data_IF_176473786514
#
_entry.id   IF_176473786514
#
_cell.length_a   1.000
_cell.length_b   1.000
_cell.length_c   1.000
_cell.angle_alpha   90.00
_cell.angle_beta   90.00
_cell.angle_gamma   90.00
#
_symmetry.space_group_name_H-M   'P 1'
#
loop_
_entity.id
_entity.type
_entity.pdbx_description
1 polymer ?
#
# COMPACT_ATOMS: atom_id res chain seq x y z
N UNK A 1 33.54 -17.24 23.93
CA UNK A 1 33.66 -19.03 23.24
C UNK A 1 32.01 -19.40 23.30
N UNK A 2 31.51 -19.39 22.12
CA UNK A 2 30.15 -20.01 22.04
C UNK A 2 29.69 -19.98 20.48
N UNK A 3 29.94 -20.93 20.34
CA UNK A 3 28.90 -21.47 18.80
C UNK A 3 28.49 -21.30 17.99
N UNK A 4 29.14 -19.72 17.07
CA UNK A 4 29.08 -19.05 16.23
C UNK A 4 30.22 -19.29 14.72
N UNK A 5 31.61 -20.25 15.71
CA UNK A 5 32.48 -20.53 14.29
C UNK A 5 32.28 -21.56 13.55
N UNK A 6 30.99 -22.61 13.31
CA UNK A 6 31.08 -23.53 12.30
C UNK A 6 30.01 -23.99 11.93
N UNK A 7 29.11 -23.10 11.79
CA UNK A 7 28.21 -22.84 10.67
C UNK A 7 28.60 -23.09 9.19
N UNK A 8 28.50 -24.16 8.52
CA UNK A 8 29.78 -24.40 7.09
C UNK A 8 28.92 -23.31 6.35
N UNK A 9 27.49 -22.77 6.39
CA UNK A 9 27.00 -21.33 5.95
C UNK A 9 27.62 -20.13 5.88
N UNK A 10 28.13 -19.77 6.79
CA UNK A 10 29.00 -18.61 7.34
C UNK A 10 30.31 -18.94 7.22
N UNK A 11 31.31 -20.55 6.87
CA UNK A 11 32.26 -20.53 6.56
C UNK A 11 32.77 -20.02 4.84
N UNK A 12 31.44 -20.27 4.21
CA UNK A 12 31.02 -20.44 2.71
C UNK A 12 30.95 -19.14 2.70
N UNK A 13 29.98 -18.11 3.11
CA UNK A 13 29.49 -16.83 3.06
C UNK A 13 30.82 -16.35 3.23
N UNK A 14 31.97 -16.17 4.35
CA UNK A 14 33.36 -15.64 4.05
C UNK A 14 33.78 -15.78 3.61
N UNK A 15 33.73 -16.91 2.27
CA UNK A 15 35.31 -17.46 1.57
C UNK A 15 34.48 -16.48 0.05
N UNK A 16 33.11 -16.31 -0.06
CA UNK A 16 32.43 -15.89 -1.03
C UNK A 16 32.77 -14.10 -0.88
N UNK A 17 32.05 -13.43 0.24
CA UNK A 17 32.47 -12.27 0.88
C UNK A 17 34.11 -11.97 0.51
N UNK A 18 35.34 -12.15 0.61
CA UNK A 18 36.34 -12.01 0.78
C UNK A 18 36.56 -11.83 -0.91
N UNK A 19 36.12 -12.88 -1.53
CA UNK A 19 36.64 -12.58 -2.81
C UNK A 19 35.77 -11.91 -3.90
N UNK A 20 34.41 -11.30 -3.65
CA UNK A 20 33.30 -10.19 -3.96
C UNK A 20 33.92 -8.41 -3.05
N UNK A 21 34.15 -8.75 -1.93
CA UNK A 21 34.29 -7.27 -1.29
C UNK A 21 32.95 -6.51 -1.00
N UNK A 22 32.19 -6.68 -1.49
CA UNK A 22 30.61 -6.05 -1.19
C UNK A 22 29.64 -7.75 -1.56
N UNK A 23 28.45 -7.59 -0.10
CA UNK A 23 27.42 -8.35 -0.70
C UNK A 23 26.34 -8.12 -0.23
N UNK A 24 24.96 -7.96 -1.15
CA UNK A 24 23.83 -7.71 -1.15
C UNK A 24 23.50 -8.72 0.15
N UNK A 25 21.94 -7.92 0.46
CA UNK A 25 20.79 -7.99 1.48
C UNK A 25 20.27 -9.72 0.86
N UNK A 26 19.94 -9.93 0.04
CA UNK A 26 19.32 -11.23 -1.02
C UNK A 26 20.67 -12.10 -0.72
N UNK A 27 21.54 -11.88 -1.26
CA UNK A 27 22.85 -12.62 -1.14
C UNK A 27 22.92 -13.17 -0.05
N UNK A 28 22.87 -12.19 1.01
CA UNK A 28 23.14 -12.76 2.86
C UNK A 28 22.03 -13.46 2.91
N UNK A 29 21.01 -13.14 2.38
CA UNK A 29 20.00 -14.00 2.48
C UNK A 29 19.37 -15.72 1.98
N UNK A 30 19.79 -15.57 0.89
CA UNK A 30 20.31 -17.19 0.27
C UNK A 30 21.69 -18.16 1.11
N UNK A 31 21.94 -17.24 1.57
CA UNK A 31 23.21 -17.89 2.55
C UNK A 31 22.99 -18.10 3.82
N UNK A 32 21.90 -17.91 4.58
CA UNK A 32 21.57 -17.75 5.92
C UNK A 32 20.19 -17.89 5.91
N UNK A 33 19.65 -18.54 6.67
CA UNK A 33 18.16 -19.00 6.95
C UNK A 33 17.55 -18.13 7.76
N UNK A 34 16.08 -17.80 7.22
CA UNK A 34 15.63 -16.66 8.26
C UNK A 34 15.73 -16.65 9.55
N UNK A 35 15.64 -17.71 10.45
CA UNK A 35 16.07 -18.34 11.17
C UNK A 35 17.25 -17.62 11.97
N UNK A 36 18.17 -17.58 11.34
CA UNK A 36 19.25 -16.55 12.17
C UNK A 36 19.73 -15.17 11.50
N UNK A 37 18.86 -15.12 10.96
CA UNK A 37 18.03 -13.19 10.25
C UNK A 37 17.84 -12.54 11.51
N UNK A 38 16.94 -13.27 11.78
CA UNK A 38 15.98 -12.91 12.69
C UNK A 38 16.64 -12.66 14.37
N UNK A 39 17.62 -13.14 14.38
CA UNK A 39 18.47 -13.95 15.89
C UNK A 39 19.42 -12.66 16.43
N UNK A 40 19.63 -12.65 17.63
CA UNK A 40 20.99 -12.23 17.91
C UNK A 40 22.39 -12.21 17.37
N UNK A 41 22.43 -13.57 16.86
CA UNK A 41 23.39 -13.77 15.89
C UNK A 41 23.97 -12.96 14.68
N UNK A 42 22.81 -12.49 13.88
CA UNK A 42 22.99 -11.39 13.09
C UNK A 42 24.16 -10.74 13.43
N UNK A 43 24.27 -9.75 14.52
CA UNK A 43 24.91 -8.66 15.12
C UNK A 43 26.19 -9.21 14.92
N UNK A 44 26.38 -10.70 15.73
CA UNK A 44 27.95 -11.31 15.42
C UNK A 44 28.16 -11.20 14.16
N UNK A 45 27.61 -11.83 12.97
CA UNK A 45 27.38 -12.34 11.93
C UNK A 45 28.09 -10.75 11.08
N UNK A 46 27.06 -9.38 11.21
CA UNK A 46 27.65 -8.56 10.67
C UNK A 46 29.03 -7.86 11.22
N UNK A 47 29.53 -8.14 12.49
CA UNK A 47 30.63 -7.65 12.85
C UNK A 47 31.82 -8.36 12.63
N UNK A 48 31.60 -9.25 12.04
CA UNK A 48 32.22 -10.67 11.26
C UNK A 48 32.68 -9.81 9.88
N UNK A 49 31.84 -9.52 9.18
CA UNK A 49 32.04 -9.20 7.72
C UNK A 49 32.80 -7.54 7.95
N UNK A 50 32.56 -6.87 9.05
CA UNK A 50 32.83 -5.89 8.81
C UNK A 50 34.67 -5.95 9.40
N UNK A 51 34.55 -7.05 9.98
CA UNK A 51 36.18 -7.21 10.72
C UNK A 51 37.10 -8.24 9.62
N UNK A 52 36.44 -8.40 8.88
CA UNK A 52 37.02 -8.97 7.15
C UNK A 52 37.10 -7.84 5.96
N UNK A 53 36.25 -7.10 6.26
CA UNK A 53 36.42 -5.51 5.01
C UNK A 53 35.20 -5.82 4.06
N UNK A 54 34.27 -6.72 4.53
CA UNK A 54 33.24 -6.60 3.60
C UNK A 54 32.45 -5.61 3.85
N UNK A 55 31.81 -4.44 2.98
CA UNK A 55 30.68 -3.59 2.55
C UNK A 55 29.06 -4.10 2.35
N UNK A 56 28.63 -4.29 3.41
CA UNK A 56 26.81 -4.78 2.91
C UNK A 56 26.79 -3.54 2.03
N UNK A 57 26.40 -3.98 0.88
CA UNK A 57 26.05 -2.74 -0.04
C UNK A 57 24.53 -2.96 0.34
N UNK A 58 23.74 -1.58 1.52
CA UNK A 58 23.02 -1.29 1.79
C UNK A 58 22.22 -1.00 0.39
N UNK A 59 21.54 -1.37 -0.33
CA UNK A 59 20.57 -0.72 -1.35
C UNK A 59 20.18 0.98 -1.09
N UNK A 60 20.88 1.94 -1.02
CA UNK A 60 20.51 3.09 -0.94
C UNK A 60 19.45 3.21 -2.26
N UNK A 61 17.92 2.81 -1.47
CA UNK A 61 17.05 3.44 -2.48
C UNK A 61 17.02 4.50 -2.70
N UNK A 62 17.91 4.85 -3.76
CA UNK A 62 17.86 5.84 -4.34
C UNK A 62 16.39 5.95 -5.57
N UNK A 63 15.47 7.12 -4.79
CA UNK A 63 14.43 7.50 -5.11
C UNK A 63 14.08 7.76 -6.81
N UNK A 64 14.81 7.30 -7.37
CA UNK A 64 14.44 7.73 -8.37
C UNK A 64 14.03 6.69 -10.05
N UNK A 65 14.06 5.19 -9.47
CA UNK A 65 13.16 4.64 -9.96
C UNK A 65 11.72 3.69 -9.97
N UNK A 66 10.43 4.86 -9.82
CA UNK A 66 9.55 4.41 -9.48
C UNK A 66 8.57 3.47 -10.70
N UNK A 67 9.30 3.82 -11.49
CA UNK A 67 9.31 3.17 -12.71
C UNK A 67 9.52 1.25 -12.66
N UNK A 68 11.03 1.14 -12.14
CA UNK A 68 11.44 -0.43 -11.78
C UNK A 68 10.56 -0.39 -10.88
N UNK A 69 10.08 -0.33 -10.05
CA UNK A 69 9.18 -0.98 -9.10
C UNK A 69 7.96 -1.04 -9.88
N UNK A 70 7.19 -0.59 -10.71
CA UNK A 70 6.17 -0.79 -11.17
C UNK A 70 5.80 -1.67 -12.14
N UNK A 71 7.39 -2.09 -12.71
CA UNK A 71 7.52 -3.48 -13.45
C UNK A 71 7.67 -4.47 -12.69
N UNK A 72 8.86 -4.69 -11.63
CA UNK A 72 8.68 -5.96 -10.62
C UNK A 72 7.34 -6.24 -9.77
N UNK A 73 6.53 -4.99 -9.36
CA UNK A 73 5.70 -5.68 -8.90
C UNK A 73 4.19 -6.13 -9.91
N UNK A 74 4.53 -5.46 -10.96
CA UNK A 74 3.72 -6.17 -12.15
C UNK A 74 4.29 -7.54 -12.40
N UNK A 75 5.46 -7.83 -12.68
CA UNK A 75 5.96 -9.31 -12.86
C UNK A 75 5.48 -9.87 -11.70
N UNK A 76 5.79 -9.74 -10.30
CA UNK A 76 5.59 -10.76 -9.21
C UNK A 76 3.77 -10.92 -8.77
N UNK A 77 3.26 -10.17 -9.64
CA UNK A 77 1.56 -10.48 -9.62
C UNK A 77 0.96 -11.66 -10.83
N UNK A 78 1.64 -11.29 -11.98
CA UNK A 78 1.67 -11.81 -12.96
C UNK A 78 2.22 -13.75 -12.61
N UNK A 79 2.87 -14.21 -11.92
CA UNK A 79 3.19 -14.92 -11.62
C UNK A 79 2.25 -16.47 -10.45
N UNK A 80 1.67 -15.37 -9.95
CA UNK A 80 0.42 -15.87 -8.85
C UNK A 80 -0.99 -16.69 -9.52
N UNK A 81 -0.92 -16.74 -10.93
CA UNK A 81 -2.16 -16.94 -11.50
C UNK A 81 -2.34 -18.03 -12.42
N UNK A 82 -0.90 -19.13 -11.93
CA UNK A 82 -1.31 -19.68 -12.62
C UNK A 82 -0.99 -21.69 -12.37
N UNK A 83 -1.46 -21.46 -10.84
CA UNK A 83 -1.66 -22.86 -9.86
C UNK A 83 -2.50 -22.91 -8.15
N UNK A 84 -3.92 -22.24 -9.13
CA UNK A 84 -5.01 -22.73 -7.97
C UNK A 84 -6.47 -22.77 -8.84
N UNK A 85 -6.75 -23.73 -9.68
CA UNK A 85 -8.60 -24.44 -9.41
C UNK A 85 -8.30 -24.76 -8.34
N UNK A 86 -9.13 -23.95 -7.05
CA UNK A 86 -9.25 -24.30 -5.75
C UNK A 86 -9.68 -23.40 -4.94
N UNK A 87 -11.73 -22.94 -5.15
CA UNK A 87 -12.09 -22.49 -3.94
C UNK A 87 -12.39 -20.81 -4.64
N UNK A 88 -13.67 -20.63 -5.13
CA UNK A 88 -14.33 -19.20 -5.39
C UNK A 88 -14.75 -19.07 -3.88
N UNK A 89 -13.76 -18.91 -2.98
CA UNK A 89 -13.52 -17.64 -1.79
C UNK A 89 -13.71 -16.07 -2.11
N UNK A 90 -15.15 -15.95 -1.69
CA UNK A 90 -15.54 -14.41 -2.77
C UNK A 90 -14.61 -13.31 -1.45
N UNK A 91 -14.19 -13.68 -0.38
CA UNK A 91 -13.08 -12.75 0.63
C UNK A 91 -11.94 -12.64 -0.46
N UNK A 92 -10.95 -14.13 -0.79
CA UNK A 92 -9.76 -14.12 -1.77
C UNK A 92 -9.73 -13.16 -3.34
N UNK A 93 -11.30 -13.23 -3.96
CA UNK A 93 -11.70 -12.36 -5.08
C UNK A 93 -11.97 -10.90 -4.84
N UNK A 94 -12.68 -10.73 -3.75
CA UNK A 94 -12.14 -9.21 -3.36
C UNK A 94 -11.02 -9.07 -3.18
N UNK A 95 -10.37 -9.28 -2.46
CA UNK A 95 -8.70 -8.90 -1.89
C UNK A 95 -8.09 -8.78 -3.24
N UNK A 96 -8.34 -9.78 -3.99
CA UNK A 96 -7.41 -9.74 -5.47
C UNK A 96 -8.02 -8.60 -6.22
N UNK A 97 -9.46 -8.39 -6.15
CA UNK A 97 -10.12 -7.18 -7.27
C UNK A 97 -9.45 -5.96 -6.52
N UNK A 98 -9.65 -5.81 -5.76
CA UNK A 98 -9.34 -4.40 -4.59
C UNK A 98 -7.80 -4.06 -4.56
N UNK A 99 -6.39 -5.24 -4.85
CA UNK A 99 -5.44 -5.34 -4.93
C UNK A 99 -4.73 -4.71 -6.12
N UNK A 100 -5.35 -4.75 -7.37
CA UNK A 100 -5.32 -4.59 -8.58
C UNK A 100 -4.98 -3.12 -8.81
N UNK A 101 -6.03 -2.43 -8.15
CA UNK A 101 -6.11 -0.78 -7.89
C UNK A 101 -4.73 -0.21 -7.13
N UNK A 102 -3.92 0.79 -7.42
CA UNK A 102 -3.14 1.50 -6.82
C UNK A 102 -3.81 2.66 -5.89
N UNK A 103 -3.29 2.49 -4.49
CA UNK A 103 -3.91 3.80 -4.01
C UNK A 103 -3.42 4.99 -4.45
N UNK A 104 -4.03 6.06 -4.37
CA UNK A 104 -4.16 7.69 -4.40
C UNK A 104 -2.83 8.08 -3.71
N UNK A 105 -2.38 9.17 -4.10
CA UNK A 105 -1.41 9.94 -3.38
C UNK A 105 -2.24 11.13 -3.10
N UNK A 106 -1.88 12.07 -1.89
CA UNK A 106 -2.42 13.03 -1.54
C UNK A 106 -2.80 14.19 -2.50
N UNK A 107 -1.75 14.44 -3.87
CA UNK A 107 -2.48 15.38 -4.61
C UNK A 107 -3.56 14.65 -5.47
N UNK A 108 -3.98 13.17 -5.63
CA UNK A 108 -4.75 13.07 -6.50
C UNK A 108 -6.04 12.56 -5.69
N UNK A 109 -6.28 12.93 -4.21
CA UNK A 109 -7.52 12.94 -3.39
C UNK A 109 -7.83 14.33 -3.41
N UNK A 110 -6.66 15.28 -3.51
CA UNK A 110 -7.22 16.48 -3.80
C UNK A 110 -8.11 16.75 -4.98
N UNK A 111 -7.35 16.50 -6.26
CA UNK A 111 -7.88 16.89 -7.53
C UNK A 111 -9.50 16.22 -7.90
N UNK A 112 -9.25 15.19 -7.10
CA UNK A 112 -10.63 14.03 -7.03
C UNK A 112 -11.51 14.74 -6.42
N UNK A 113 -11.47 15.49 -5.42
CA UNK A 113 -12.21 16.36 -4.08
C UNK A 113 -12.77 17.42 -5.36
N UNK A 114 -12.17 18.10 -5.84
CA UNK A 114 -12.03 19.34 -6.47
C UNK A 114 -13.18 19.06 -7.69
N UNK A 115 -13.03 17.89 -8.18
CA UNK A 115 -13.78 17.54 -9.72
C UNK A 115 -15.11 17.08 -9.26
N UNK A 116 -15.15 16.46 -7.75
CA UNK A 116 -16.46 16.28 -7.33
C UNK A 116 -17.30 17.84 -6.89
N UNK A 117 -16.81 18.51 -6.41
CA UNK A 117 -17.12 19.68 -6.24
C UNK A 117 -17.81 20.39 -7.33
N UNK A 118 -16.72 20.86 -8.21
CA UNK A 118 -17.08 21.32 -9.84
C UNK A 118 -18.80 20.71 -10.32
N UNK A 119 -18.89 19.31 -10.11
CA UNK A 119 -19.50 18.43 -10.49
C UNK A 119 -20.97 18.74 -10.04
N UNK A 120 -20.67 18.85 -8.41
CA UNK A 120 -21.83 19.05 -7.50
C UNK A 120 -22.76 20.76 -8.08
N UNK A 121 -21.96 21.97 -8.47
CA UNK A 121 -22.29 23.07 -8.69
C UNK A 121 -22.93 22.84 -10.20
N UNK A 122 -22.13 22.39 -11.02
CA UNK A 122 -22.94 21.85 -12.29
C UNK A 122 -24.80 21.47 -12.46
N UNK A 123 -24.56 20.13 -11.65
CA UNK A 123 -25.56 19.87 -11.13
C UNK A 123 -27.03 21.06 -10.33
N UNK A 124 -26.53 21.17 -9.27
CA UNK A 124 -27.11 22.52 -8.76
C UNK A 124 -27.51 24.02 -10.18
N UNK A 125 -26.77 23.92 -10.72
CA UNK A 125 -26.88 24.68 -11.89
C UNK A 125 -27.86 24.28 -12.69
N UNK A 126 -28.42 23.04 -13.34
CA UNK A 126 -29.06 22.76 -14.16
C UNK A 126 -30.16 22.75 -13.45
N UNK A 127 -30.53 22.11 -11.69
CA UNK A 127 -31.19 21.88 -11.17
C UNK A 127 -32.40 23.16 -11.03
N UNK A 128 -31.40 24.59 -10.64
CA UNK A 128 -32.04 25.74 -10.43
C UNK A 128 -32.73 26.39 -11.94
N UNK A 129 -32.23 25.91 -12.99
CA UNK A 129 -32.72 26.11 -14.25
C UNK A 129 -34.02 25.23 -14.37
N UNK A 130 -33.89 24.37 -14.16
CA UNK A 130 -35.54 23.49 -14.17
C UNK A 130 -36.79 23.67 -13.57
N UNK A 131 -37.50 24.05 -14.31
CA UNK A 131 -38.83 24.50 -13.74
C UNK A 131 -39.66 23.30 -13.16
N UNK A 132 -39.25 22.43 -13.56
CA UNK A 132 -40.37 21.07 -12.89
C UNK A 132 -39.73 20.81 -11.32
N UNK A 133 -38.68 21.52 -10.85
CA UNK A 133 -38.67 21.85 -9.19
C UNK A 133 -39.41 22.97 -8.75
N UNK A 134 -40.03 23.44 -9.02
CA UNK A 134 -40.90 25.05 -8.59
C UNK A 134 -42.10 24.11 -7.77
N UNK A 135 -43.09 23.19 -8.54
CA UNK A 135 -44.09 22.75 -8.05
C UNK A 135 -43.66 21.82 -6.84
N UNK A 136 -42.49 21.26 -6.51
CA UNK A 136 -42.25 20.22 -5.70
C UNK A 136 -41.84 21.31 -4.25
N UNK A 137 -40.70 22.15 -4.70
CA UNK A 137 -40.14 23.09 -3.77
C UNK A 137 -41.82 23.83 -3.12
N UNK A 138 -42.42 24.16 -3.79
CA UNK A 138 -43.64 25.04 -3.12
C UNK A 138 -44.77 23.82 -2.20
N UNK A 139 -44.87 23.01 -2.38
CA UNK A 139 -45.08 21.82 -1.75
C UNK A 139 -44.58 21.37 -0.15
N UNK A 140 -43.30 21.33 -0.72
CA UNK A 140 -42.12 21.10 0.67
C UNK A 140 -42.33 22.58 1.55
N UNK A 141 -41.75 24.02 0.92
CA UNK A 141 -42.17 24.80 1.76
C UNK A 141 -43.55 24.84 2.37
N UNK A 142 -44.53 25.07 2.12
CA UNK A 142 -45.51 25.02 2.67
C UNK A 142 -46.46 23.63 3.68
N UNK A 143 -45.35 22.32 3.66
CA UNK A 143 -45.68 21.18 4.44
C UNK A 143 -44.65 21.93 5.50
N UNK A 144 -43.10 22.44 5.35
CA UNK A 144 -42.56 22.97 6.41
C UNK A 144 -42.87 24.01 7.29
N UNK A 145 -43.79 24.96 6.11
CA UNK A 145 -44.08 26.34 7.24
C UNK A 145 -45.50 25.77 8.32
N UNK A 146 -46.31 24.82 7.68
CA UNK A 146 -47.76 24.12 8.44
C UNK A 146 -46.92 23.41 9.87
N UNK A 147 -45.78 23.08 9.29
CA UNK A 147 -44.74 21.78 10.52
C UNK A 147 -44.73 22.66 11.59
N UNK A 148 -44.24 23.93 11.19
CA UNK A 148 -43.20 24.91 12.57
C UNK A 148 -44.96 25.71 12.96
N UNK A 149 -45.72 26.11 12.25
CA UNK A 149 -46.62 26.58 12.79
C UNK A 149 -47.91 25.42 13.94
N UNK A 150 -47.57 24.22 13.65
CA UNK A 150 -48.14 23.35 14.59
C UNK A 150 -47.47 23.19 16.10
N UNK A 151 -45.50 23.18 15.83
CA UNK A 151 -44.54 23.03 17.34
C UNK A 151 -44.40 24.04 17.55
N UNK A 152 -44.81 25.66 17.43
CA UNK A 152 -44.80 26.34 17.64
C UNK A 152 -46.63 26.74 18.78
N UNK A 153 -47.44 26.29 18.35
CA UNK A 153 -48.89 25.95 19.17
C UNK A 153 -48.84 25.23 20.09
N UNK A 154 -48.17 23.68 20.23
CA UNK A 154 -48.16 22.71 20.87
C UNK A 154 -46.99 22.95 22.41
N UNK A 155 -46.14 24.17 22.13
CA UNK A 155 -45.83 25.00 23.21
C UNK A 155 -46.09 25.85 24.47
N UNK A 156 -47.46 25.92 23.99
CA UNK A 156 -48.36 26.66 25.27
C UNK A 156 -49.20 25.94 26.27
#
# INVERSE_FOLDING_TARGET
MSDVELDPAIAKLLEYAKEKKSISFDELSDFLPESVLNSEKIDSILALLEANNVQLEEEDIQIEDEQALKKELENKRLVNNSKESGSDDPIRLYLYEIGKEHLLTADQEVELSKMMEEGEEIIKAILRRSGMLIPEFFQLTVKALRKEAKDSTGQR
#
